data_IF_315338902061
#
_entry.id   IF_315338902061
#
_cell.length_a   1.000
_cell.length_b   1.000
_cell.length_c   1.000
_cell.angle_alpha   90.00
_cell.angle_beta   90.00
_cell.angle_gamma   90.00
#
_symmetry.space_group_name_H-M   'P 1'
#
loop_
_entity.id
_entity.type
_entity.pdbx_description
1 polymer ?
#
# COMPACT_ATOMS: atom_id res chain seq x y z
N UNK A 1 21.19 -50.49 42.40
CA UNK A 1 22.01 -49.79 40.69
C UNK A 1 21.13 -48.99 40.12
N UNK A 2 21.20 -48.02 40.13
CA UNK A 2 20.43 -46.76 39.65
C UNK A 2 20.95 -46.30 38.50
N UNK A 3 20.46 -46.67 37.49
CA UNK A 3 20.66 -46.17 36.12
C UNK A 3 20.52 -45.17 35.56
N UNK A 4 20.45 -43.40 35.88
CA UNK A 4 20.00 -42.41 35.71
C UNK A 4 21.21 -41.75 35.09
N UNK A 5 21.94 -41.75 34.29
CA UNK A 5 22.88 -41.49 33.40
C UNK A 5 22.55 -40.95 32.12
N UNK A 6 21.42 -41.27 31.37
CA UNK A 6 21.11 -41.46 30.27
C UNK A 6 19.68 -40.56 29.76
N UNK A 7 19.33 -40.20 31.37
CA UNK A 7 17.88 -39.00 30.75
C UNK A 7 18.33 -37.83 31.05
N UNK A 8 19.23 -37.31 31.08
CA UNK A 8 19.87 -35.54 31.71
C UNK A 8 20.65 -35.20 30.19
N UNK A 9 21.25 -36.15 29.45
CA UNK A 9 22.07 -35.80 28.20
C UNK A 9 20.69 -35.33 27.04
N UNK A 10 20.01 -36.19 27.14
CA UNK A 10 19.05 -36.06 26.04
C UNK A 10 17.54 -34.87 26.45
N UNK A 11 17.83 -34.50 27.17
CA UNK A 11 16.91 -32.86 27.64
C UNK A 11 17.68 -31.98 27.25
N UNK A 12 19.18 -31.76 27.37
CA UNK A 12 19.97 -30.77 27.12
C UNK A 12 20.19 -30.88 25.93
N UNK A 13 20.12 -31.35 24.58
CA UNK A 13 20.20 -31.47 23.33
C UNK A 13 19.12 -31.08 23.12
N UNK A 14 17.65 -31.43 23.55
CA UNK A 14 16.18 -30.88 22.85
C UNK A 14 16.50 -29.75 23.30
N UNK A 15 16.44 -29.31 24.29
CA UNK A 15 16.88 -27.49 24.68
C UNK A 15 17.49 -26.82 23.55
N UNK A 16 19.05 -27.21 23.38
CA UNK A 16 19.54 -26.15 22.57
C UNK A 16 19.29 -26.37 21.03
N UNK A 17 18.67 -27.41 20.91
CA UNK A 17 17.92 -27.22 19.40
C UNK A 17 16.26 -26.85 19.03
N UNK A 18 15.34 -26.86 20.20
CA UNK A 18 14.53 -25.93 20.11
C UNK A 18 14.91 -24.61 20.29
N UNK A 19 15.94 -24.23 21.28
CA UNK A 19 16.34 -22.79 21.36
C UNK A 19 16.96 -22.44 19.78
N UNK A 20 17.63 -23.27 19.33
CA UNK A 20 18.21 -22.50 17.77
C UNK A 20 16.83 -22.36 16.83
N UNK A 21 16.33 -23.32 17.08
CA UNK A 21 14.61 -23.10 15.95
C UNK A 21 14.07 -21.93 16.25
N UNK A 22 13.77 -22.10 17.53
CA UNK A 22 13.28 -20.13 17.79
C UNK A 22 13.84 -18.82 17.64
N UNK A 23 15.00 -19.04 17.64
CA UNK A 23 15.95 -18.20 16.97
C UNK A 23 15.88 -18.25 15.26
N UNK A 24 16.12 -19.00 14.68
CA UNK A 24 16.01 -18.96 13.62
C UNK A 24 14.60 -18.66 12.62
N UNK A 25 13.20 -18.91 13.69
CA UNK A 25 12.00 -18.74 13.35
C UNK A 25 11.49 -16.78 13.81
N UNK A 26 11.96 -16.50 14.67
CA UNK A 26 12.21 -15.29 15.38
C UNK A 26 13.26 -14.18 14.11
N UNK A 27 14.00 -14.95 13.82
CA UNK A 27 15.09 -13.92 12.77
C UNK A 27 14.46 -14.16 11.31
N UNK A 28 13.59 -15.28 10.90
CA UNK A 28 13.15 -15.39 10.21
C UNK A 28 12.05 -14.29 9.58
N UNK A 29 11.10 -14.53 10.73
CA UNK A 29 9.96 -13.64 10.82
C UNK A 29 9.99 -12.09 10.80
N UNK A 30 11.39 -10.99 11.34
CA UNK A 30 12.10 -10.16 11.47
C UNK A 30 12.28 -9.52 9.99
N UNK A 31 13.19 -10.72 9.62
CA UNK A 31 13.93 -10.15 7.80
C UNK A 31 12.08 -10.49 7.42
N UNK A 32 11.47 -11.29 7.40
CA UNK A 32 10.25 -10.65 6.00
C UNK A 32 9.43 -9.23 6.65
N UNK A 33 9.02 -9.03 8.40
CA UNK A 33 8.52 -7.77 8.51
C UNK A 33 9.70 -6.50 7.40
N UNK A 34 10.47 -6.47 8.15
CA UNK A 34 11.11 -5.38 8.13
C UNK A 34 11.44 -5.18 6.04
N UNK A 35 11.22 -6.22 5.44
CA UNK A 35 11.55 -6.23 3.76
C UNK A 35 10.05 -6.07 3.42
N UNK A 36 9.19 -6.13 3.96
CA UNK A 36 7.27 -5.94 3.59
C UNK A 36 7.59 -3.97 3.98
N UNK A 37 8.02 -3.72 5.21
CA UNK A 37 8.02 -2.53 5.71
C UNK A 37 8.75 -1.69 4.72
N UNK A 38 10.09 -1.60 4.39
CA UNK A 38 10.58 -1.08 3.06
C UNK A 38 9.98 -1.05 1.84
N UNK A 39 9.36 -1.95 1.47
CA UNK A 39 8.78 -1.67 -0.01
C UNK A 39 7.88 -0.78 0.12
N UNK A 40 6.75 -1.23 1.11
CA UNK A 40 6.24 -0.24 1.39
C UNK A 40 6.02 1.30 1.49
N UNK A 41 7.02 1.24 2.10
CA UNK A 41 7.62 3.28 2.70
C UNK A 41 8.21 3.54 1.17
N UNK A 42 8.88 2.50 0.18
CA UNK A 42 9.69 2.97 -0.73
C UNK A 42 8.46 3.40 -1.86
N UNK A 43 7.63 2.17 -1.95
CA UNK A 43 6.18 2.86 -2.79
C UNK A 43 5.63 3.96 -2.35
N UNK A 44 5.09 4.22 -0.89
CA UNK A 44 4.34 5.37 -0.53
C UNK A 44 5.31 6.39 -1.28
N UNK A 45 6.41 6.49 -0.50
CA UNK A 45 7.40 7.89 -1.23
C UNK A 45 7.45 7.94 -2.25
N UNK A 46 7.76 6.78 -3.42
CA UNK A 46 7.38 6.77 -5.11
C UNK A 46 6.50 7.67 -5.74
N UNK A 47 5.49 7.17 -5.10
CA UNK A 47 3.81 7.54 -5.22
C UNK A 47 4.06 8.76 -4.93
N UNK A 48 4.28 9.40 -4.01
CA UNK A 48 3.95 10.94 -3.24
C UNK A 48 4.64 11.69 -4.07
N UNK A 49 5.93 11.40 -4.36
CA UNK A 49 6.74 11.94 -4.87
C UNK A 49 5.73 12.33 -6.66
N UNK A 50 5.37 11.11 -6.91
CA UNK A 50 5.05 11.04 -8.42
C UNK A 50 3.62 11.92 -8.68
N UNK A 51 2.78 12.23 -7.56
CA UNK A 51 1.50 12.59 -7.62
C UNK A 51 1.91 13.94 -7.31
N UNK A 52 2.80 14.50 -6.10
CA UNK A 52 3.27 15.78 -6.00
C UNK A 52 3.63 16.43 -7.11
N UNK A 53 4.40 15.89 -8.12
CA UNK A 53 4.90 16.39 -9.30
C UNK A 53 3.77 16.32 -10.14
N UNK A 54 2.95 15.34 -10.35
CA UNK A 54 1.83 15.97 -11.33
C UNK A 54 0.95 16.64 -10.57
N UNK A 55 0.75 17.53 -9.33
CA UNK A 55 -0.11 18.07 -9.07
C UNK A 55 0.57 19.88 -9.35
N UNK A 56 1.96 19.93 -9.10
CA UNK A 56 2.83 20.97 -9.19
C UNK A 56 2.80 20.95 -11.16
N UNK A 57 2.72 19.82 -11.76
CA UNK A 57 2.69 20.47 -13.25
C UNK A 57 1.08 21.00 -13.38
N UNK A 58 0.09 20.57 -12.76
CA UNK A 58 -1.34 20.74 -13.32
C UNK A 58 -1.71 21.90 -12.60
N UNK A 59 -1.25 22.86 -11.50
CA UNK A 59 -0.79 23.95 -11.12
C UNK A 59 -0.12 24.90 -12.05
N UNK A 60 0.75 24.33 -12.64
CA UNK A 60 1.31 25.29 -13.44
C UNK A 60 0.52 25.20 -15.29
N UNK A 61 0.05 24.21 -14.90
CA UNK A 61 -0.82 24.57 -16.51
C UNK A 61 -1.73 25.45 -16.22
N UNK A 62 -2.08 25.67 -14.89
CA UNK A 62 -3.09 26.46 -14.55
C UNK A 62 -2.47 27.96 -14.66
N UNK A 63 -1.79 28.21 -14.07
CA UNK A 63 -0.75 29.20 -13.67
C UNK A 63 -0.39 29.96 -15.04
N UNK A 64 -0.12 29.24 -16.05
CA UNK A 64 0.42 29.59 -17.36
C UNK A 64 -0.34 29.38 -18.40
N UNK A 65 -1.61 29.55 -17.99
CA UNK A 65 -3.22 30.31 -18.57
C UNK A 65 -3.18 29.45 -20.08
N UNK A 66 -2.74 27.63 -19.90
CA UNK A 66 -2.73 26.71 -21.05
C UNK A 66 -4.22 26.38 -21.94
N UNK A 67 -4.41 27.34 -22.52
CA UNK A 67 -5.68 27.00 -23.32
C UNK A 67 -6.27 25.99 -23.60
N UNK A 68 -5.73 24.57 -24.19
CA UNK A 68 -6.02 23.79 -24.48
C UNK A 68 -6.83 23.14 -22.51
N UNK A 69 -5.69 23.28 -21.86
CA UNK A 69 -6.48 22.65 -20.54
C UNK A 69 -7.62 23.50 -20.11
N UNK A 70 -8.06 24.60 -20.41
CA UNK A 70 -8.65 25.84 -19.84
C UNK A 70 -9.91 25.48 -20.59
N UNK A 71 -10.26 25.01 -21.96
CA UNK A 71 -11.65 24.63 -22.50
C UNK A 71 -12.58 23.45 -21.88
N UNK A 72 -11.60 22.53 -21.08
CA UNK A 72 -12.52 21.45 -20.68
C UNK A 72 -12.41 21.15 -19.21
N UNK A 73 -13.28 22.01 -18.21
CA UNK A 73 -13.54 22.03 -17.10
C UNK A 73 -13.65 20.53 -16.74
N UNK A 74 -14.32 19.92 -17.35
CA UNK A 74 -14.20 18.08 -16.86
C UNK A 74 -12.99 17.40 -16.71
N UNK A 75 -11.96 17.74 -17.93
CA UNK A 75 -10.64 17.52 -17.80
C UNK A 75 -10.10 17.95 -16.51
N UNK A 76 -10.24 19.03 -16.33
CA UNK A 76 -9.52 19.51 -15.23
C UNK A 76 -9.67 19.14 -13.54
N UNK A 77 -11.21 19.24 -13.46
CA UNK A 77 -11.65 18.47 -12.58
C UNK A 77 -11.39 16.96 -12.24
N UNK A 78 -11.33 15.82 -13.64
CA UNK A 78 -10.56 15.09 -13.45
C UNK A 78 -9.39 14.63 -12.60
N UNK A 79 -8.11 15.59 -13.67
CA UNK A 79 -7.05 15.37 -13.39
C UNK A 79 -6.55 15.91 -12.27
N UNK A 80 -7.31 16.86 -11.01
CA UNK A 80 -7.18 17.13 -9.73
C UNK A 80 -7.61 16.02 -9.10
N UNK A 81 -8.82 15.59 -9.32
CA UNK A 81 -9.48 14.26 -8.60
C UNK A 81 -8.08 13.06 -8.62
N UNK A 82 -7.85 12.91 -9.77
CA UNK A 82 -6.59 11.82 -9.57
C UNK A 82 -5.39 12.36 -8.94
N UNK A 83 -5.08 13.26 -9.23
CA UNK A 83 -4.27 14.01 -8.41
C UNK A 83 -4.06 13.57 -6.72
N UNK A 84 -5.35 14.15 -6.28
CA UNK A 84 -6.31 14.45 -4.76
C UNK A 84 -5.86 12.52 -4.40
N UNK A 85 -6.57 11.93 -5.38
CA UNK A 85 -6.58 10.41 -4.74
C UNK A 85 -5.29 9.93 -4.98
N UNK A 86 -4.26 10.10 -5.90
CA UNK A 86 -2.95 9.57 -5.42
C UNK A 86 -2.29 10.09 -4.12
N UNK A 87 -2.32 11.21 -4.02
CA UNK A 87 -1.63 11.97 -2.89
C UNK A 87 -2.02 11.25 -1.44
N UNK A 88 -3.36 10.84 -1.25
CA UNK A 88 -3.85 10.09 -0.26
C UNK A 88 -3.69 8.72 0.10
N UNK A 89 -3.62 8.29 -1.38
CA UNK A 89 -3.26 6.94 -1.48
C UNK A 89 -1.43 6.19 -0.92
N UNK A 90 -0.81 7.15 -1.37
CA UNK A 90 1.19 7.54 -1.30
C UNK A 90 0.63 7.47 0.67
N UNK A 91 0.27 8.87 0.82
CA UNK A 91 0.27 8.76 2.50
C UNK A 91 -0.83 7.45 2.90
N UNK A 92 -1.68 6.27 2.69
CA UNK A 92 -2.20 4.92 2.74
C UNK A 92 -1.36 4.44 3.38
N UNK A 93 -0.48 3.67 2.07
CA UNK A 93 0.76 3.09 1.87
C UNK A 93 1.77 3.34 2.66
N UNK A 94 2.42 4.60 3.19
CA UNK A 94 2.98 5.15 4.10
C UNK A 94 2.68 4.81 5.90
N UNK A 95 1.08 5.11 6.21
CA UNK A 95 0.55 4.92 7.40
C UNK A 95 0.34 3.41 7.53
N UNK A 96 0.46 2.23 6.82
CA UNK A 96 0.44 1.33 6.51
C UNK A 96 1.30 0.62 7.19
N UNK A 97 2.86 0.67 6.11
CA UNK A 97 4.20 0.27 6.67
C UNK A 97 4.64 0.56 7.87
N UNK A 98 3.77 2.20 8.31
CA UNK A 98 3.97 2.15 9.82
C UNK A 98 3.16 1.38 11.01
N UNK A 99 1.57 0.81 10.55
CA UNK A 99 1.68 0.89 11.59
C UNK A 99 1.84 -1.20 11.31
N UNK A 100 2.36 -1.99 10.18
CA UNK A 100 3.32 -3.10 10.33
C UNK A 100 4.73 -3.05 11.25
N UNK A 101 5.22 -1.65 11.04
CA UNK A 101 6.29 -1.43 11.64
C UNK A 101 6.36 -1.56 13.61
N UNK A 102 5.28 -0.62 13.94
CA UNK A 102 4.52 -0.72 15.10
C UNK A 102 4.36 -1.94 15.98
N UNK A 103 3.97 -3.42 15.13
CA UNK A 103 3.72 -4.31 15.75
C UNK A 103 2.42 -4.82 16.54
N UNK A 104 1.70 -3.52 16.16
CA UNK A 104 0.09 -3.58 16.79
C UNK A 104 -0.74 -4.16 15.92
N UNK A 105 -0.72 -5.09 14.42
CA UNK A 105 -1.75 -5.47 14.14
C UNK A 105 -0.87 -6.45 13.71
N UNK A 106 -0.13 -7.84 14.33
CA UNK A 106 0.28 -8.46 13.32
C UNK A 106 -0.01 -9.86 12.94
N UNK A 107 -0.87 -9.81 11.75
CA UNK A 107 -1.53 -10.68 10.61
C UNK A 107 -1.40 -9.99 9.66
N UNK A 108 0.14 -10.15 8.82
CA UNK A 108 -0.10 -9.85 7.29
C UNK A 108 -0.60 -10.70 6.71
N UNK A 109 -2.06 -10.40 6.42
CA UNK A 109 -2.80 -11.15 5.14
C UNK A 109 -2.74 -10.98 3.87
N UNK A 110 -2.04 -11.96 3.34
CA UNK A 110 -1.84 -12.10 2.05
C UNK A 110 -2.08 -11.17 1.00
N UNK A 111 -3.57 -10.76 1.62
CA UNK A 111 -4.21 -9.92 0.40
C UNK A 111 -4.48 -8.03 0.74
N UNK A 112 -4.07 -8.16 1.54
CA UNK A 112 -3.95 -6.70 1.97
C UNK A 112 -2.86 -5.54 1.02
N UNK A 113 -1.62 -6.20 0.96
CA UNK A 113 -0.51 -5.43 -0.29
C UNK A 113 -1.61 -5.69 -1.17
N UNK A 114 -1.46 -6.74 -2.33
CA UNK A 114 -2.08 -6.91 -3.88
C UNK A 114 -3.05 -5.72 -3.85
N UNK A 115 -3.89 -5.86 -3.27
CA UNK A 115 -5.45 -4.75 -2.85
C UNK A 115 -4.84 -3.23 -2.66
N UNK A 116 -3.39 -2.90 -1.70
CA UNK A 116 -3.07 -1.40 -1.54
C UNK A 116 -3.09 -1.11 -3.28
N UNK A 117 -2.21 -2.11 -3.53
CA UNK A 117 -0.78 -1.97 -4.71
C UNK A 117 -1.94 -1.40 -5.88
N UNK A 118 -3.28 -2.63 -6.28
CA UNK A 118 -4.03 -2.55 -7.18
C UNK A 118 -4.52 -1.56 -6.88
N UNK A 119 -5.62 -0.95 -5.56
CA UNK A 119 -5.83 0.54 -5.77
C UNK A 119 -5.47 1.79 -5.91
N UNK A 120 -3.80 1.22 -5.85
CA UNK A 120 -3.18 2.60 -5.97
C UNK A 120 -3.22 3.01 -7.31
N UNK A 121 -3.38 1.87 -8.10
CA UNK A 121 -3.21 2.15 -9.66
C UNK A 121 -4.17 2.83 -10.28
N UNK A 122 -5.46 1.68 -10.26
CA UNK A 122 -7.10 1.65 -10.41
C UNK A 122 -7.56 3.24 -10.37
N UNK A 123 -7.22 3.47 -9.40
CA UNK A 123 -8.39 4.77 -9.07
C UNK A 123 -7.52 6.15 -9.58
N UNK A 124 -6.17 6.51 -9.04
CA UNK A 124 -5.71 7.58 -10.39
C UNK A 124 -5.36 7.46 -11.68
N UNK A 125 -5.10 6.20 -11.71
CA UNK A 125 -4.95 5.77 -13.64
C UNK A 125 -6.41 5.99 -14.30
N UNK A 126 -7.88 5.54 -12.85
CA UNK A 126 -8.94 5.76 -13.55
C UNK A 126 -9.24 7.34 -13.78
N UNK A 127 -9.31 8.02 -12.74
CA UNK A 127 -9.18 9.33 -13.21
C UNK A 127 -8.65 9.90 -14.19
N UNK A 128 -7.07 9.97 -14.39
CA UNK A 128 -6.04 10.10 -15.04
C UNK A 128 -6.67 10.36 -16.39
N UNK A 129 -6.91 8.61 -16.89
CA UNK A 129 -7.41 8.22 -18.42
C UNK A 129 -9.08 8.85 -18.51
N UNK A 130 -9.90 8.79 -17.81
CA UNK A 130 -10.85 9.91 -17.86
C UNK A 130 -10.87 10.88 -17.96
N UNK A 131 -9.82 11.69 -17.78
CA UNK A 131 -9.48 12.82 -18.20
C UNK A 131 -8.92 13.09 -19.27
N UNK A 132 -7.70 12.35 -19.77
CA UNK A 132 -7.27 12.54 -21.50
C UNK A 132 -8.31 11.92 -22.21
N UNK A 133 -9.22 11.32 -22.36
CA UNK A 133 -10.39 10.65 -23.53
C UNK A 133 -11.66 10.84 -23.06
N UNK A 134 -12.09 12.87 -22.77
CA UNK A 134 -13.54 13.39 -22.29
C UNK A 134 -13.99 13.50 -24.03
N UNK A 135 -15.38 12.98 -23.76
CA UNK A 135 -16.37 13.00 -25.19
C UNK A 135 -17.51 13.95 -24.02
N UNK A 136 -17.29 15.34 -25.41
CA UNK A 136 -18.41 16.27 -25.51
C UNK A 136 -18.76 16.64 -24.06
N UNK A 137 -17.85 17.00 -23.09
CA UNK A 137 -18.17 17.68 -21.68
C UNK A 137 -18.02 15.75 -20.91
N UNK A 138 -18.34 15.28 -20.76
CA UNK A 138 -18.30 13.82 -20.24
C UNK A 138 -17.17 12.90 -20.02
N UNK A 139 -16.87 12.15 -18.64
CA UNK A 139 -15.99 11.68 -18.04
C UNK A 139 -15.70 10.46 -19.09
N UNK A 140 -14.70 10.37 -19.76
CA UNK A 140 -13.94 9.09 -20.58
C UNK A 140 -14.42 7.44 -19.38
N UNK A 141 -14.66 6.44 -20.71
CA UNK A 141 -14.34 4.99 -20.22
C UNK A 141 -13.34 4.78 -19.00
N UNK A 142 -12.33 5.30 -19.13
CA UNK A 142 -11.53 5.12 -17.69
C UNK A 142 -12.06 5.62 -16.35
N UNK A 143 -13.15 6.22 -16.10
CA UNK A 143 -13.61 6.54 -15.00
C UNK A 143 -14.74 5.34 -14.39
N UNK A 144 -14.79 4.27 -15.10
CA UNK A 144 -15.66 2.97 -15.08
C UNK A 144 -14.16 1.96 -14.24
N UNK A 145 -13.32 2.49 -14.20
CA UNK A 145 -12.10 1.61 -13.43
C UNK A 145 -12.23 2.22 -12.33
N UNK A 146 -12.76 3.08 -11.36
CA UNK A 146 -12.70 3.86 -10.51
C UNK A 146 -13.54 3.09 -9.40
N UNK A 147 -14.56 2.87 -9.83
CA UNK A 147 -15.70 1.83 -9.03
C UNK A 147 -15.11 0.51 -7.86
N UNK A 148 -14.19 0.12 -9.24
CA UNK A 148 -13.11 -1.29 -9.19
C UNK A 148 -12.22 -1.35 -8.39
N UNK A 149 -11.53 0.02 -8.15
CA UNK A 149 -10.19 0.03 -7.93
C UNK A 149 -10.84 0.74 -5.95
N UNK A 150 -12.17 1.50 -6.03
CA UNK A 150 -12.51 1.92 -4.71
C UNK A 150 -13.15 0.69 -3.52
N UNK A 151 -13.43 -0.50 -3.93
CA UNK A 151 -13.94 -1.58 -3.67
C UNK A 151 -12.51 -2.43 -3.56
N UNK A 152 -11.25 -2.54 -3.74
CA UNK A 152 -10.33 -2.66 -3.39
C UNK A 152 -9.61 -2.21 -2.42
N UNK A 153 -9.72 -0.60 -2.31
CA UNK A 153 -9.13 -0.20 -1.21
C UNK A 153 -10.05 -0.06 -0.08
N UNK A 154 -11.43 -0.11 0.01
CA UNK A 154 -12.53 -0.54 0.99
C UNK A 154 -11.73 -1.85 2.06
N UNK A 155 -11.96 -2.82 1.02
CA UNK A 155 -11.85 -4.33 1.28
C UNK A 155 -10.25 -4.23 2.24
N UNK A 156 -8.60 -3.42 1.66
CA UNK A 156 -7.84 -3.46 2.07
C UNK A 156 -7.94 -2.71 3.69
N UNK A 157 -8.34 -1.01 3.50
CA UNK A 157 -8.77 -0.83 4.91
C UNK A 157 -9.27 -1.65 6.43
N UNK A 158 -10.80 -2.33 5.81
CA UNK A 158 -11.39 -2.67 6.10
C UNK A 158 -10.71 -4.05 6.97
N UNK A 159 -10.04 -4.31 5.96
CA UNK A 159 -8.59 -5.87 6.52
C UNK A 159 -7.77 -5.45 7.64
N UNK A 160 -7.26 -4.45 7.39
CA UNK A 160 -6.36 -3.42 8.37
C UNK A 160 -6.69 -3.50 9.56
N UNK A 161 -7.95 -2.81 9.43
CA UNK A 161 -9.05 -2.06 10.57
C UNK A 161 -9.05 -3.54 11.30
N UNK A 162 -9.68 -4.61 10.71
CA UNK A 162 -9.61 -6.19 11.65
C UNK A 162 -8.66 -6.67 12.28
N UNK A 163 -7.36 -6.42 11.69
CA UNK A 163 -6.15 -6.96 11.84
C UNK A 163 -5.85 -6.91 13.43
N UNK A 164 -6.53 -5.28 13.78
CA UNK A 164 -5.79 -4.44 14.74
C UNK A 164 -6.89 -4.31 16.03
N UNK A 165 -7.73 -5.76 15.69
CA UNK A 165 -8.98 -6.11 16.69
C UNK A 165 -8.57 -7.05 17.51
N UNK A 166 -7.33 -8.24 16.79
CA UNK A 166 -7.39 -9.17 17.35
C UNK A 166 -6.28 -9.21 18.44
#
# INVERSE_FOLDING_TARGET
>A
MADTGHEIVNSGNSTKANLGNVESATEDSTVRRTETVKRHLRFGWWSLFVFVLLGTVLEGLIGFKWMPYMTNDTRQVLWRLAHAHGTLLGLVHIAFALTVHSGVGAIPHRWISPSLITASILLPGGFFAGGIFTFNGDPGVGVLVVPLGACFMIAAVLLIARSLRS
#
